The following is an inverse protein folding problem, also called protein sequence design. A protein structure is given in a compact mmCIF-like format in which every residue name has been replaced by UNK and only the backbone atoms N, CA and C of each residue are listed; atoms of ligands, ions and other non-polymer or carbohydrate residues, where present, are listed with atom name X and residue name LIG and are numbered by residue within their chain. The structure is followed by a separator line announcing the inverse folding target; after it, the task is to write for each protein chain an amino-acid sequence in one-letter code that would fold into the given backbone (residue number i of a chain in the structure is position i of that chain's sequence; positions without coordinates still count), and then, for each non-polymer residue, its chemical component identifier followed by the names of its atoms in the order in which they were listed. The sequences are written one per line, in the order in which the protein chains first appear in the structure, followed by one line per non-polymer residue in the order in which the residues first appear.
data_IF_127892560247
#
_entry.id   IF_127892560247
#
_cell.length_a   1.000
_cell.length_b   1.000
_cell.length_c   1.000
_cell.angle_alpha   90.00
_cell.angle_beta   90.00
_cell.angle_gamma   90.00
#
_symmetry.space_group_name_H-M   'P 1'
#
loop_
_entity.id
_entity.type
_entity.pdbx_description
1 polymer ?
#
# COMPACT_ATOMS: atom_id res chain seq x y z
N UNK A 1 0.67 -12.25 2.65
CA UNK A 1 1.70 -11.49 3.64
C UNK A 1 1.44 -10.09 3.66
N UNK A 2 0.89 -9.40 4.71
CA UNK A 2 0.75 -7.60 4.37
C UNK A 2 1.59 -7.34 5.51
N UNK A 3 2.13 -8.04 6.53
CA UNK A 3 2.27 -7.87 7.86
C UNK A 3 3.94 -6.74 7.76
N UNK A 4 4.15 -7.05 6.93
CA UNK A 4 5.99 -6.26 6.51
C UNK A 4 5.59 -4.62 5.97
N UNK A 5 5.16 -4.74 5.82
CA UNK A 5 4.80 -3.28 4.39
C UNK A 5 3.64 -2.59 5.53
N UNK A 6 2.55 -3.23 6.27
CA UNK A 6 1.89 -2.50 7.33
C UNK A 6 2.86 -1.59 8.32
N UNK A 7 3.78 -2.69 9.38
CA UNK A 7 4.43 -2.48 9.99
C UNK A 7 5.88 -1.47 9.82
N UNK A 8 6.13 -1.48 8.59
CA UNK A 8 7.18 -0.20 8.09
C UNK A 8 6.12 0.89 7.94
N UNK A 9 5.11 0.67 7.68
CA UNK A 9 4.65 2.66 7.20
C UNK A 9 4.23 2.69 8.73
N UNK A 10 3.58 2.04 9.56
CA UNK A 10 3.11 2.71 10.95
C UNK A 10 4.03 2.93 11.89
N UNK A 11 5.26 2.47 11.41
CA UNK A 11 6.82 2.82 12.13
C UNK A 11 7.35 4.24 11.72
N UNK A 12 7.05 4.64 9.95
CA UNK A 12 7.38 5.48 9.27
C UNK A 12 6.26 6.84 10.04
N UNK A 13 5.13 6.44 9.82
CA UNK A 13 4.24 7.19 10.19
C UNK A 13 4.56 8.01 11.75
N UNK A 14 5.13 7.15 12.44
CA UNK A 14 5.28 7.67 14.06
C UNK A 14 6.64 8.51 13.61
N UNK A 15 7.69 8.50 12.58
CA UNK A 15 8.52 9.20 12.27
C UNK A 15 10.49 8.20 12.79
N UNK A 16 10.15 6.88 12.95
CA UNK A 16 11.25 6.03 12.83
C UNK A 16 11.27 5.30 11.69
N UNK A 17 12.51 4.43 11.66
CA UNK A 17 12.94 4.28 10.58
C UNK A 17 12.73 2.24 10.24
N UNK A 18 12.79 1.96 9.37
CA UNK A 18 13.05 0.37 9.52
C UNK A 18 14.76 -0.64 9.20
N UNK A 19 15.51 0.49 8.33
CA UNK A 19 16.85 0.05 8.40
C UNK A 19 17.55 1.89 8.48
N UNK A 20 19.18 1.27 9.07
CA UNK A 20 19.96 2.90 9.42
C UNK A 20 20.01 3.41 8.14
N UNK A 21 20.15 4.81 7.93
CA UNK A 21 20.51 5.32 7.06
C UNK A 21 21.81 5.12 6.46
N UNK A 22 22.84 4.40 6.31
CA UNK A 22 23.86 3.61 5.87
C UNK A 22 23.18 2.42 5.21
N UNK A 23 21.83 1.79 5.64
CA UNK A 23 21.66 0.53 4.98
C UNK A 23 21.60 -0.50 5.43
N UNK A 24 22.62 -0.59 6.35
CA UNK A 24 23.06 -1.70 6.71
C UNK A 24 22.33 -2.62 8.02
N UNK A 25 22.30 -2.37 8.81
CA UNK A 25 21.21 -2.28 10.20
C UNK A 25 19.91 -2.21 10.37
N UNK A 26 18.86 -3.49 10.91
CA UNK A 26 17.76 -3.28 10.63
C UNK A 26 17.40 -2.62 12.02
N UNK A 27 16.76 -1.07 11.73
CA UNK A 27 16.12 -0.82 12.90
C UNK A 27 14.61 -1.00 13.76
N UNK A 28 14.23 -2.31 13.32
CA UNK A 28 12.83 -1.96 14.13
C UNK A 28 12.66 -2.28 15.51
N UNK A 29 13.50 -2.76 16.22
CA UNK A 29 13.38 -2.54 17.82
C UNK A 29 14.04 -1.44 18.32
N UNK A 30 13.04 -0.40 17.95
CA UNK A 30 13.24 1.06 18.82
C UNK A 30 12.19 1.32 19.48
N UNK A 31 11.66 2.54 19.69
CA UNK A 31 11.01 2.78 20.56
C UNK A 31 9.50 3.08 19.61
N UNK A 32 9.86 3.33 18.77
CA UNK A 32 8.65 3.40 17.43
C UNK A 32 8.06 2.19 17.07
N UNK A 33 9.05 1.69 16.90
CA UNK A 33 8.30 -0.31 16.08
C UNK A 33 7.74 -0.99 17.47
N UNK A 34 8.44 -0.33 19.35
CA UNK A 34 7.56 -0.92 20.24
C UNK A 34 6.16 -0.25 20.26
N UNK A 35 6.69 1.14 19.85
CA UNK A 35 4.70 1.55 20.35
C UNK A 35 3.81 0.84 19.34
N UNK A 36 4.20 0.62 18.05
CA UNK A 36 3.39 0.11 17.08
C UNK A 36 2.78 -1.18 17.24
N UNK A 37 3.85 -2.45 18.13
CA UNK A 37 2.81 -3.06 18.61
C UNK A 37 2.24 -3.34 19.91
N UNK A 38 2.56 -2.21 20.43
CA UNK A 38 1.89 -1.76 21.59
C UNK A 38 0.58 -1.29 20.93
N UNK A 39 -0.07 -0.61 20.49
CA UNK A 39 -1.00 -0.28 19.25
C UNK A 39 -1.37 -1.29 18.68
N UNK A 40 -1.19 -2.49 18.24
CA UNK A 40 -1.51 -3.87 17.52
C UNK A 40 -2.17 -4.47 18.50
N UNK A 41 -1.40 -4.54 20.31
CA UNK A 41 -1.57 -5.21 21.15
C UNK A 41 -2.92 -4.89 21.47
N UNK A 42 -3.11 -3.26 21.78
CA UNK A 42 -4.05 -2.51 22.40
C UNK A 42 -5.67 -2.78 21.67
N UNK A 43 -5.19 -3.41 20.76
CA UNK A 43 -6.41 -3.33 19.67
C UNK A 43 -7.16 -4.45 19.78
N UNK A 44 -6.27 -5.26 20.17
CA UNK A 44 -6.78 -6.89 20.01
C UNK A 44 -7.20 -7.29 21.59
N UNK A 45 -6.53 -6.78 22.54
CA UNK A 45 -6.31 -7.44 23.60
C UNK A 45 -7.26 -6.68 24.60
N UNK A 46 -7.13 -5.19 24.48
CA UNK A 46 -7.63 -4.30 25.44
C UNK A 46 -9.25 -3.27 25.00
N UNK A 47 -9.00 -2.66 24.06
CA UNK A 47 -10.18 -2.78 23.18
C UNK A 47 -11.06 -3.86 22.28
N UNK A 48 -10.50 -4.18 21.90
CA UNK A 48 -11.05 -5.27 20.96
C UNK A 48 -11.57 -5.23 19.89
N UNK A 49 -10.96 -4.12 18.83
CA UNK A 49 -11.18 -3.19 17.39
C UNK A 49 -10.57 -4.57 16.31
N UNK A 50 -9.38 -5.13 16.93
CA UNK A 50 -8.98 -5.98 15.68
C UNK A 50 -9.89 -7.14 15.11
N UNK A 51 -11.19 -7.55 15.90
CA UNK A 51 -11.89 -8.54 15.38
C UNK A 51 -11.30 -9.90 16.04
N UNK A 52 -12.14 -10.74 15.67
CA UNK A 52 -11.80 -12.23 16.36
C UNK A 52 -10.71 -12.81 15.18
N UNK A 53 -11.12 -13.09 14.37
CA UNK A 53 -10.41 -13.52 13.05
C UNK A 53 -8.91 -13.05 12.89
N UNK A 54 -7.94 -13.88 13.28
CA UNK A 54 -6.29 -13.58 12.50
C UNK A 54 -6.07 -13.89 11.15
N UNK A 55 -5.24 -13.55 11.02
CA UNK A 55 -4.09 -13.69 8.90
C UNK A 55 -5.49 -13.39 8.22
N UNK A 56 -5.67 -12.51 8.70
CA UNK A 56 -6.74 -11.53 7.33
C UNK A 56 -5.77 -11.32 5.98
N UNK A 57 -6.07 -12.06 4.82
CA UNK A 57 -5.53 -11.69 3.89
C UNK A 57 -6.28 -10.58 3.14
N UNK A 58 -5.73 -9.37 2.27
CA UNK A 58 -6.17 -8.18 1.02
C UNK A 58 -7.34 -8.78 0.88
N UNK A 59 -7.71 -9.89 -0.04
CA UNK A 59 -9.37 -10.19 -0.52
C UNK A 59 -10.09 -10.26 0.80
N UNK A 60 -9.71 -11.35 1.97
CA UNK A 60 -10.84 -10.79 3.09
C UNK A 60 -11.22 -9.64 3.43
N UNK A 61 -10.07 -8.67 3.51
CA UNK A 61 -10.02 -6.90 4.10
C UNK A 61 -11.26 -6.29 2.83
N UNK A 62 -11.05 -6.50 1.73
CA UNK A 62 -11.74 -5.71 0.63
C UNK A 62 -13.39 -6.36 1.52
N UNK A 63 -13.64 -7.74 0.88
CA UNK A 63 -14.80 -8.48 1.45
C UNK A 63 -15.51 -7.57 2.21
N UNK A 64 -14.75 -7.31 3.42
CA UNK A 64 -15.15 -6.77 4.77
C UNK A 64 -15.33 -5.37 4.74
N UNK A 65 -14.68 -4.56 3.69
CA UNK A 65 -14.79 -3.38 3.56
C UNK A 65 -15.86 -3.05 2.67
N UNK A 66 -16.07 -3.65 1.78
CA UNK A 66 -17.30 -4.01 0.88
C UNK A 66 -18.82 -3.76 1.53
N UNK A 67 -18.65 -5.03 2.29
CA UNK A 67 -20.30 -5.59 3.25
C UNK A 67 -20.09 -4.67 4.27
N UNK A 68 -19.53 -3.38 4.68
CA UNK A 68 -19.97 -2.76 5.92
C UNK A 68 -19.27 -3.50 7.15
N UNK A 69 -18.61 -4.63 6.98
CA UNK A 69 -18.10 -5.07 8.38
C UNK A 69 -16.52 -5.02 8.87
N UNK A 70 -16.33 -3.90 8.59
CA UNK A 70 -14.95 -3.10 8.77
C UNK A 70 -14.91 -1.68 8.33
N UNK A 71 -14.81 -0.94 9.45
CA UNK A 71 -14.44 0.45 9.93
C UNK A 71 -13.34 0.88 9.57
N UNK A 72 -12.12 0.94 9.65
CA UNK A 72 -10.89 0.88 8.92
C UNK A 72 -9.62 -0.11 8.78
N UNK A 73 -9.00 0.16 7.85
CA UNK A 73 -7.84 -0.88 7.66
C UNK A 73 -6.26 0.06 7.25
N UNK A 74 -5.15 -0.65 7.36
CA UNK A 74 -4.04 0.27 6.19
C UNK A 74 -3.91 -0.58 5.09
N UNK A 75 -4.26 0.23 4.11
CA UNK A 75 -4.19 -0.28 2.50
C UNK A 75 -3.59 0.72 1.48
N UNK A 76 -3.12 0.66 0.74
CA UNK A 76 -2.90 1.46 -0.61
C UNK A 76 -4.23 1.76 -1.46
N UNK A 77 -3.91 3.02 -2.10
CA UNK A 77 -5.21 3.65 -2.96
C UNK A 77 -5.91 2.22 -4.24
N UNK A 78 -5.11 1.63 -4.43
CA UNK A 78 -5.50 0.81 -5.53
C UNK A 78 -6.28 -0.42 -5.32
N UNK A 79 -7.19 -0.19 -3.35
CA UNK A 79 -7.82 -1.31 -3.50
C UNK A 79 -9.55 -0.66 -3.57
N UNK A 80 -9.37 0.80 -3.57
CA UNK A 80 -11.02 1.71 -3.99
C UNK A 80 -11.83 0.84 -5.20
N UNK A 81 -10.84 0.81 -6.41
CA UNK A 81 -11.55 0.27 -7.35
C UNK A 81 -12.29 -1.46 -7.02
N UNK A 82 -11.47 -1.64 -6.83
CA UNK A 82 -11.62 -3.22 -6.15
C UNK A 82 -12.64 -3.16 -5.07
N UNK A 83 -12.60 -2.33 -3.95
CA UNK A 83 -13.84 -2.98 -3.19
C UNK A 83 -14.99 -2.42 -4.11
N UNK A 84 -14.96 -1.45 -4.76
CA UNK A 84 -16.39 -1.06 -5.28
C UNK A 84 -17.11 -2.05 -6.35
N UNK A 85 -15.98 -2.56 -7.69
CA UNK A 85 -16.30 -3.58 -8.43
C UNK A 85 -16.16 -4.60 -8.46
N UNK A 86 -15.60 -5.60 -7.21
CA UNK A 86 -15.33 -6.78 -7.20
C UNK A 86 -16.05 -6.99 -5.28
N UNK A 87 -16.59 -6.41 -4.32
CA UNK A 87 -16.82 -6.72 -3.26
C UNK A 87 -17.76 -5.77 -2.85
N UNK A 88 -18.68 -5.05 -3.54
CA UNK A 88 -19.92 -4.18 -3.31
C UNK A 88 -20.06 -2.71 -2.83
N UNK A 89 -18.73 -2.68 -2.28
CA UNK A 89 -19.04 -1.30 -2.17
C UNK A 89 -19.44 -0.05 -2.61
N UNK A 90 -19.40 1.14 -2.12
CA UNK A 90 -19.87 2.08 -3.10
C UNK A 90 -18.68 3.59 -2.89
N UNK A 91 -18.50 4.39 -3.84
CA UNK A 91 -17.10 5.19 -3.90
C UNK A 91 -17.46 6.80 -2.67
N UNK A 92 -18.66 6.64 -2.56
CA UNK A 92 -19.40 7.80 -1.85
C UNK A 92 -19.36 7.39 -0.17
N UNK A 93 -19.04 6.07 0.37
CA UNK A 93 -18.85 5.15 1.35
C UNK A 93 -17.46 5.29 1.45
N UNK A 94 -16.29 5.54 0.90
CA UNK A 94 -15.35 5.35 1.63
C UNK A 94 -14.52 6.61 1.22
N UNK A 95 -13.52 6.52 2.05
CA UNK A 95 -12.62 7.69 2.84
C UNK A 95 -11.21 7.66 2.98
N UNK A 96 -10.29 7.84 2.38
CA UNK A 96 -8.96 8.05 3.21
C UNK A 96 -8.09 9.36 3.89
N UNK A 97 -7.74 8.63 4.92
CA UNK A 97 -6.44 9.69 6.07
C UNK A 97 -5.45 9.13 5.96
N UNK A 98 -4.39 10.15 6.50
CA UNK A 98 -3.18 10.24 6.87
C UNK A 98 -3.41 9.04 8.28
N UNK A 99 -1.66 8.19 7.46
CA UNK A 99 -1.49 7.65 8.69
C UNK A 99 -1.70 8.43 10.01
N UNK A 100 -2.52 7.61 11.37
CA UNK A 100 -1.96 8.30 12.54
C UNK A 100 -0.70 8.22 12.46
N UNK A 101 0.41 9.14 13.16
CA UNK A 101 1.25 10.11 13.54
C UNK A 101 1.38 11.17 12.91
N UNK A 102 1.33 11.13 11.20
CA UNK A 102 1.53 12.06 10.56
C UNK A 102 2.23 11.71 9.72
N UNK A 103 3.43 11.56 10.38
CA UNK A 103 5.31 11.62 9.81
C UNK A 103 5.57 11.14 8.52
N UNK A 104 5.07 10.47 8.01
CA UNK A 104 5.24 9.60 6.85
C UNK A 104 4.40 8.29 6.71
N UNK A 105 4.89 7.96 5.62
CA UNK A 105 4.18 6.34 5.49
C UNK A 105 5.08 5.94 4.22
N UNK A 106 4.79 4.48 4.16
CA UNK A 106 6.03 3.81 3.07
C UNK A 106 5.48 3.78 2.38
N UNK A 107 6.55 4.62 0.99
CA UNK A 107 6.34 4.76 -0.31
C UNK A 107 6.15 3.42 -1.36
N UNK A 108 5.25 3.13 -2.07
CA UNK A 108 5.28 1.95 -3.01
C UNK A 108 5.13 2.19 -4.11
N UNK A 109 5.34 1.44 -5.30
CA UNK A 109 5.30 1.62 -6.73
C UNK A 109 6.00 0.28 -7.06
N UNK A 110 6.12 0.16 -8.87
CA UNK A 110 6.75 -0.39 -9.59
C UNK A 110 7.56 -0.13 -10.57
N UNK A 111 8.64 -1.13 -10.18
CA UNK A 111 10.37 -0.12 -10.58
C UNK A 111 9.65 -1.51 -11.99
N UNK A 112 10.13 -1.37 -13.29
CA UNK A 112 10.53 -1.68 -14.36
C UNK A 112 11.68 -2.45 -14.95
N UNK A 113 12.57 -3.27 -15.15
CA UNK A 113 13.60 -3.84 -15.29
C UNK A 113 13.78 -4.76 -16.40
N UNK A 114 14.68 -4.70 -16.98
CA UNK A 114 15.16 -5.51 -18.66
C UNK A 114 16.08 -6.46 -18.02
N UNK A 115 15.61 -7.86 -18.57
CA UNK A 115 16.67 -9.26 -18.68
C UNK A 115 18.08 -8.17 -19.18
N UNK A 116 18.92 -8.43 -18.57
CA UNK A 116 20.54 -8.45 -19.16
C UNK A 116 20.79 -9.19 -20.25
N UNK A 117 19.70 -10.02 -20.36
CA UNK A 117 20.68 -10.83 -22.02
C UNK A 117 19.67 -10.55 -23.19
N UNK A 118 18.35 -9.66 -22.78
CA UNK A 118 17.73 -8.95 -23.87
C UNK A 118 18.35 -8.16 -24.89
N UNK A 119 18.48 -8.71 -26.35
CA UNK A 119 18.52 -7.49 -27.36
C UNK A 119 18.76 -5.86 -27.01
N UNK A 120 19.57 -4.97 -27.96
CA UNK A 120 19.16 -3.85 -28.03
C UNK A 120 18.02 -3.17 -28.58
N UNK A 121 17.13 -4.37 -29.55
CA UNK A 121 15.42 -4.24 -29.61
C UNK A 121 14.79 -4.33 -29.01
N UNK A 122 14.92 -5.49 -28.17
CA UNK A 122 14.01 -5.42 -27.35
C UNK A 122 13.66 -4.69 -26.01
N UNK A 123 15.01 -4.36 -25.76
CA UNK A 123 15.41 -3.31 -24.27
C UNK A 123 14.19 -2.23 -25.26
N UNK A 124 14.47 -1.70 -26.55
CA UNK A 124 13.83 -0.28 -26.83
C UNK A 124 12.26 -0.18 -27.39
N UNK A 125 12.10 -1.57 -27.65
CA UNK A 125 10.93 -2.02 -27.38
C UNK A 125 10.02 -1.73 -26.29
N UNK A 126 10.59 -2.91 -25.27
CA UNK A 126 9.93 -2.50 -24.27
C UNK A 126 9.96 -1.15 -23.57
N UNK A 127 11.12 -0.12 -23.50
CA UNK A 127 10.63 1.14 -23.05
C UNK A 127 9.85 2.02 -23.83
N UNK A 128 9.23 1.93 -24.93
CA UNK A 128 8.56 1.83 -25.98
C UNK A 128 7.37 2.12 -25.64
N UNK A 129 7.01 0.72 -24.87
CA UNK A 129 5.60 -0.03 -24.03
C UNK A 129 5.70 0.62 -23.13
N UNK A 130 6.58 0.85 -22.22
CA UNK A 130 6.31 1.41 -20.76
C UNK A 130 5.96 3.06 -21.28
N UNK A 131 6.59 3.16 -21.97
CA UNK A 131 6.03 4.87 -22.23
C UNK A 131 5.01 4.90 -23.24
N UNK A 132 4.36 4.21 -23.38
CA UNK A 132 2.96 3.89 -24.24
C UNK A 132 2.29 4.10 -22.90
N UNK A 133 1.92 3.10 -22.23
CA UNK A 133 1.74 2.16 -21.11
C UNK A 133 1.64 3.63 -19.74
N UNK A 134 2.49 3.94 -19.78
CA UNK A 134 2.32 4.96 -18.59
C UNK A 134 2.80 6.21 -18.78
N UNK A 135 3.05 6.62 -19.77
CA UNK A 135 4.09 7.88 -19.38
C UNK A 135 3.05 8.78 -20.90
N UNK A 136 2.30 8.03 -21.60
CA UNK A 136 1.91 8.76 -22.49
C UNK A 136 -0.31 9.32 -22.67
N UNK A 137 -0.09 10.46 -21.76
CA UNK A 137 -1.45 11.26 -21.63
C UNK A 137 -2.65 11.31 -22.95
N UNK A 138 -3.98 10.68 -22.68
CA UNK A 138 -4.95 10.66 -23.55
C UNK A 138 -4.34 9.53 -25.05
N UNK A 139 -3.24 8.75 -25.33
CA UNK A 139 -3.19 7.89 -26.21
C UNK A 139 -2.46 6.75 -25.66
N UNK A 140 -2.26 6.81 -24.56
CA UNK A 140 -1.42 5.27 -23.99
C UNK A 140 -2.46 4.48 -23.00
N UNK A 141 -2.12 3.29 -23.27
CA UNK A 141 -2.86 2.48 -22.48
C UNK A 141 -3.58 2.61 -21.49
N UNK A 142 -2.54 3.00 -19.87
CA UNK A 142 -3.32 2.98 -18.59
C UNK A 142 -4.58 4.70 -18.65
N UNK A 143 -3.44 5.58 -19.45
CA UNK A 143 -3.59 7.01 -19.30
C UNK A 143 -4.23 7.58 -20.65
N UNK A 144 -5.04 6.84 -20.66
CA UNK A 144 -6.55 7.08 -21.74
C UNK A 144 -7.34 8.29 -21.07
N UNK A 145 -6.88 9.54 -20.36
CA UNK A 145 -7.27 10.49 -20.06
C UNK A 145 -6.79 11.73 -19.98
N UNK A 146 -7.27 12.89 -20.73
CA UNK A 146 -6.57 14.04 -21.06
C UNK A 146 -5.83 14.82 -19.66
N UNK A 147 -4.49 15.08 -19.11
CA UNK A 147 -3.73 15.47 -18.43
C UNK A 147 -4.87 16.77 -17.93
N UNK A 148 -4.77 16.76 -16.34
CA UNK A 148 -5.83 18.21 -16.01
C UNK A 148 -5.11 18.83 -16.32
N UNK A 149 -5.34 20.43 -16.79
CA UNK A 149 -4.78 21.57 -16.81
C UNK A 149 -4.40 21.95 -15.35
#
# INVERSE_FOLDING_TARGET
NQGGWHFTASIYSQGGAVVSEDGKKATVDTPEGKAVLQNLKDMRWRDNSMGAKQLLIINDTLQMMGSGKLGMYLAAPDNVPRIVKEAGGKYEDLAFAPMPGGKGTLMGGDGYMFNKKATPEQIKAGLKWLEWTFLTPGQGYMNNYARAA
#
